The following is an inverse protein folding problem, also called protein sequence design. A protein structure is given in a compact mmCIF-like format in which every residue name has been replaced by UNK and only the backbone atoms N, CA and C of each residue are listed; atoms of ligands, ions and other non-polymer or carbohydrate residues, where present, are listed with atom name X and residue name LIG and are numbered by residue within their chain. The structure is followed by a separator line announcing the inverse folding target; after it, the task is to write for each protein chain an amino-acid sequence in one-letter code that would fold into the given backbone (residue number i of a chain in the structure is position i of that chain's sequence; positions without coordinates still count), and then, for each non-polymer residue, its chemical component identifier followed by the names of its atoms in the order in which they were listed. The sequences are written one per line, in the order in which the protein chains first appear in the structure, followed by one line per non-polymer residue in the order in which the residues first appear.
data_IF_303161504576
#
_entry.id   IF_303161504576
#
_cell.length_a   1.000
_cell.length_b   1.000
_cell.length_c   1.000
_cell.angle_alpha   90.00
_cell.angle_beta   90.00
_cell.angle_gamma   90.00
#
_symmetry.space_group_name_H-M   'P 1'
#
loop_
_entity.id
_entity.type
_entity.pdbx_description
1 polymer ?
#
# COMPACT_ATOMS: atom_id res chain seq x y z
N UNK A 1 -1.89 -7.17 -12.14
CA UNK A 1 -1.48 -8.61 -11.75
C UNK A 1 0.24 -9.14 -12.38
N UNK A 2 0.97 -8.54 -13.73
CA UNK A 2 2.32 -8.49 -13.39
C UNK A 2 3.11 -7.90 -12.84
N UNK A 3 2.60 -6.64 -11.96
CA UNK A 3 3.32 -6.10 -10.66
C UNK A 3 3.40 -6.79 -9.45
N UNK A 4 2.49 -7.42 -9.61
CA UNK A 4 1.96 -8.41 -7.85
C UNK A 4 3.10 -9.38 -8.21
N UNK A 5 3.19 -10.37 -9.63
CA UNK A 5 3.76 -11.48 -9.91
C UNK A 5 5.40 -11.12 -9.49
N UNK A 6 6.00 -10.51 -9.83
CA UNK A 6 7.11 -9.67 -9.92
C UNK A 6 7.16 -9.16 -8.40
N UNK A 7 7.01 -8.59 -7.40
CA UNK A 7 6.67 -8.74 -6.49
C UNK A 7 7.03 -9.69 -5.81
N UNK A 8 6.09 -10.49 -6.00
CA UNK A 8 6.22 -11.67 -5.32
C UNK A 8 7.38 -12.19 -5.29
N UNK A 9 7.77 -12.43 -6.62
CA UNK A 9 8.73 -13.46 -7.30
C UNK A 9 10.44 -12.80 -6.33
N UNK A 10 10.46 -11.41 -6.26
CA UNK A 10 11.45 -10.58 -5.71
C UNK A 10 11.29 -10.22 -4.22
N UNK A 11 10.89 -10.42 -3.38
CA UNK A 11 10.50 -10.21 -2.08
C UNK A 11 9.62 -11.43 -1.52
N UNK A 12 9.64 -12.70 -1.89
CA UNK A 12 9.46 -13.82 -1.36
C UNK A 12 7.86 -13.84 -0.28
N UNK A 13 8.00 -15.10 -0.02
CA UNK A 13 6.34 -14.96 0.64
C UNK A 13 5.79 -14.14 1.82
N UNK A 14 6.90 -13.40 2.41
CA UNK A 14 6.45 -12.14 3.20
C UNK A 14 5.66 -10.81 2.23
N UNK A 15 6.26 -10.86 0.87
CA UNK A 15 5.22 -9.80 0.49
C UNK A 15 3.59 -10.17 -0.05
N UNK A 16 4.04 -11.53 -0.59
CA UNK A 16 2.67 -12.61 -0.38
C UNK A 16 1.59 -12.13 0.93
N UNK A 17 2.22 -12.44 2.10
CA UNK A 17 1.21 -12.03 3.27
C UNK A 17 0.86 -10.51 3.42
N UNK A 18 1.64 -9.90 3.10
CA UNK A 18 1.67 -8.35 3.52
C UNK A 18 0.22 -7.71 2.29
N UNK A 19 0.28 -8.24 0.81
CA UNK A 19 -0.49 -8.12 -0.19
C UNK A 19 -2.26 -8.80 0.31
N UNK A 20 -2.27 -10.18 0.75
CA UNK A 20 -3.25 -10.49 1.15
C UNK A 20 -3.88 -9.82 2.49
N UNK A 21 -3.17 -9.49 3.60
CA UNK A 21 -3.21 -8.91 4.82
C UNK A 21 -3.90 -7.71 4.19
N UNK A 22 -3.61 -6.72 3.71
CA UNK A 22 -3.63 -5.27 3.37
C UNK A 22 -4.97 -5.67 2.50
N UNK A 23 -5.28 -6.05 1.41
CA UNK A 23 -6.70 -6.64 0.71
C UNK A 23 -7.49 -6.78 1.46
N UNK A 24 -7.15 -8.24 2.74
CA UNK A 24 -8.23 -8.16 3.30
C UNK A 24 -8.92 -7.42 4.61
N UNK A 25 -8.11 -6.78 4.74
CA UNK A 25 -8.48 -5.43 5.52
C UNK A 25 -8.86 -4.30 5.02
N UNK A 26 -8.82 -4.36 4.02
CA UNK A 26 -9.52 -3.11 3.23
C UNK A 26 -11.23 -3.83 2.65
N UNK A 27 -11.05 -5.07 2.36
CA UNK A 27 -12.61 -5.31 2.22
C UNK A 27 -13.29 -5.23 3.49
N UNK A 28 -12.14 -6.18 4.29
CA UNK A 28 -13.36 -6.12 5.81
C UNK A 28 -13.82 -4.75 6.28
N UNK A 29 -13.07 -3.31 6.18
CA UNK A 29 -13.34 -2.04 6.72
C UNK A 29 -14.46 -1.81 5.85
N UNK A 30 -14.51 -2.17 4.43
CA UNK A 30 -15.80 -1.41 3.42
C UNK A 30 -17.05 -2.23 4.28
N UNK A 31 -16.51 -3.67 4.27
CA UNK A 31 -17.63 -4.08 4.98
C UNK A 31 -18.39 -4.06 6.31
N UNK A 32 -17.51 -3.82 7.24
CA UNK A 32 -18.04 -3.23 8.55
C UNK A 32 -18.38 -1.72 9.12
N UNK A 33 -17.92 -1.32 7.91
CA UNK A 33 -18.38 0.50 7.69
C UNK A 33 -19.70 0.34 7.28
N UNK A 34 -20.00 -0.26 5.78
CA UNK A 34 -21.39 -0.34 5.04
C UNK A 34 -22.19 -0.84 5.76
N UNK A 35 -21.95 -2.44 6.61
CA UNK A 35 -23.22 -2.77 8.04
C UNK A 35 -23.35 -2.18 8.65
N UNK A 36 -22.21 -0.98 9.84
CA UNK A 36 -22.64 -0.30 10.39
C UNK A 36 -23.19 0.80 9.88
N UNK A 37 -23.09 1.67 8.82
CA UNK A 37 -24.10 2.53 8.29
C UNK A 37 -25.25 2.22 7.88
N UNK A 38 -25.47 0.72 7.68
CA UNK A 38 -26.81 0.43 6.93
C UNK A 38 -27.03 0.58 5.62
N UNK A 39 -25.68 0.81 4.83
CA UNK A 39 -26.05 0.92 3.36
C UNK A 39 -25.82 -0.47 2.43
N UNK A 40 -26.53 -0.19 1.00
CA UNK A 40 -26.25 -1.68 0.29
C UNK A 40 -24.78 -2.06 0.42
N UNK A 41 -24.61 -2.98 0.88
CA UNK A 41 -23.18 -3.65 0.53
C UNK A 41 -22.65 -3.64 -0.52
N UNK A 42 -21.51 -2.98 -1.15
CA UNK A 42 -20.94 -2.95 -2.40
C UNK A 42 -19.08 -3.23 -2.57
N UNK A 43 -19.48 -4.33 -1.63
CA UNK A 43 -18.46 -5.08 -1.40
C UNK A 43 -18.15 -6.24 -3.04
N UNK A 44 -19.17 -5.88 -3.99
CA UNK A 44 -18.92 -6.46 -5.02
C UNK A 44 -18.50 -6.41 -6.56
N UNK A 45 -18.23 -4.84 -6.13
CA UNK A 45 -17.36 -3.46 -6.83
C UNK A 45 -16.18 -4.24 -7.25
N UNK A 46 -15.34 -4.35 -5.80
CA UNK A 46 -13.98 -4.91 -6.00
C UNK A 46 -12.74 -3.78 -5.84
N UNK A 47 -13.46 -2.62 -5.38
CA UNK A 47 -12.82 -1.33 -5.49
C UNK A 47 -11.80 -1.44 -3.97
N UNK A 48 -12.52 -2.00 -3.20
CA UNK A 48 -11.39 -1.97 -1.77
C UNK A 48 -10.46 -3.04 -2.32
N UNK A 49 -10.77 -4.35 -2.83
CA UNK A 49 -9.66 -4.85 -2.73
C UNK A 49 -8.33 -4.26 -4.06
N UNK A 50 -9.50 -3.62 -4.97
CA UNK A 50 -8.08 -3.08 -5.68
C UNK A 50 -7.37 -1.87 -4.74
N UNK A 51 -8.03 -0.98 -3.79
CA UNK A 51 -7.27 -0.31 -2.90
C UNK A 51 -6.24 -0.96 -2.12
N UNK A 52 -6.76 -1.82 -2.18
CA UNK A 52 -5.53 -2.45 -1.05
C UNK A 52 -4.42 -2.90 -1.35
N UNK A 53 -4.81 -3.48 -2.47
CA UNK A 53 -4.03 -4.43 -3.77
C UNK A 53 -2.84 -2.92 -4.01
N UNK A 54 -3.65 -2.01 -4.53
CA UNK A 54 -2.20 -0.73 -4.71
C UNK A 54 -1.83 -0.30 -3.36
N UNK A 55 -2.23 -0.15 -1.87
CA UNK A 55 -1.70 0.15 -1.10
C UNK A 55 -0.44 -0.87 -0.53
N UNK A 56 -0.54 -1.99 -0.79
CA UNK A 56 0.64 -2.98 -0.75
C UNK A 56 1.32 -2.93 -1.27
N UNK A 57 1.30 -2.69 -2.97
CA UNK A 57 1.85 -2.53 -3.57
C UNK A 57 2.77 -1.62 -3.22
N UNK A 58 2.66 -0.14 -2.32
CA UNK A 58 3.10 1.37 -2.18
C UNK A 58 3.97 0.83 -0.96
N UNK A 59 3.87 -0.20 -0.09
CA UNK A 59 4.25 -0.43 1.00
C UNK A 59 6.17 -1.19 0.74
N UNK A 60 6.56 -1.09 1.68
CA UNK A 60 8.03 -1.74 1.56
C UNK A 60 7.29 -3.16 2.22
N UNK A 61 7.85 -4.12 2.01
CA UNK A 61 7.87 -5.86 2.26
C UNK A 61 8.24 -5.81 3.44
N UNK A 62 9.13 -4.80 4.49
CA UNK A 62 9.72 -4.81 6.03
C UNK A 62 8.54 -4.20 6.29
N UNK A 63 7.68 -4.05 6.29
CA UNK A 63 6.49 -2.99 6.59
C UNK A 63 5.87 -4.35 7.62
N UNK A 64 5.51 -3.99 9.42
CA UNK A 64 5.04 -4.60 10.15
C UNK A 64 3.31 -4.50 9.65
N UNK A 65 3.51 -5.94 9.91
CA UNK A 65 1.46 -6.31 9.60
C UNK A 65 0.92 -5.46 10.00
N UNK A 66 0.89 -4.78 11.18
CA UNK A 66 -0.37 -3.60 11.84
C UNK A 66 -0.43 -2.41 10.77
N UNK A 67 0.89 -1.75 10.34
CA UNK A 67 1.01 -0.67 9.24
C UNK A 67 -0.29 -0.79 8.54
N UNK A 68 0.17 -2.00 7.53
CA UNK A 68 -0.73 -2.31 6.53
C UNK A 68 -2.19 -2.30 6.68
N UNK A 69 -2.84 -2.97 7.73
CA UNK A 69 -3.81 -3.36 8.64
C UNK A 69 -4.33 -1.31 8.85
N UNK A 70 -3.36 -0.71 9.60
CA UNK A 70 -3.77 0.98 9.75
C UNK A 70 -4.04 1.07 9.07
N UNK A 71 -3.42 1.43 7.12
CA UNK A 71 -3.22 2.00 6.10
C UNK A 71 -4.66 1.85 5.62
N UNK A 72 -5.23 0.49 5.24
CA UNK A 72 -5.83 -0.40 4.47
C UNK A 72 -7.51 0.46 5.53
N UNK A 73 -7.28 0.50 6.56
CA UNK A 73 -8.49 1.33 6.99
C UNK A 73 -8.73 2.61 7.24
N UNK A 74 -7.30 3.37 7.03
CA UNK A 74 -7.87 4.70 6.50
C UNK A 74 -7.86 4.81 5.67
N UNK A 75 -7.39 4.07 4.43
CA UNK A 75 -7.67 4.30 2.95
C UNK A 75 -8.84 4.20 2.84
N UNK A 76 -10.17 2.88 3.66
CA UNK A 76 -11.92 2.90 3.05
C UNK A 76 -12.13 3.70 3.73
N UNK A 77 -12.15 3.95 5.13
CA UNK A 77 -12.84 4.35 6.62
C UNK A 77 -13.05 5.94 6.03
N UNK A 78 -11.65 6.33 5.76
CA UNK A 78 -11.70 8.27 5.72
C UNK A 78 -11.86 8.68 4.77
N UNK A 79 -11.10 8.10 3.56
CA UNK A 79 -10.94 8.53 2.37
C UNK A 79 -11.64 8.24 1.50
N UNK A 80 -12.44 7.29 1.48
CA UNK A 80 -14.17 6.78 0.77
C UNK A 80 -14.93 6.75 1.18
N UNK A 81 -15.17 6.03 2.53
CA UNK A 81 -16.67 5.99 2.90
C UNK A 81 -17.04 7.31 3.40
N UNK A 82 -16.46 8.29 4.22
CA UNK A 82 -16.50 9.27 4.59
C UNK A 82 -17.35 10.23 3.43
N UNK A 83 -16.79 10.18 2.46
CA UNK A 83 -17.03 10.97 1.20
C UNK A 83 -18.14 10.40 0.17
N UNK A 84 -18.80 9.58 0.93
CA UNK A 84 -19.78 8.87 0.05
C UNK A 84 -19.69 7.26 -0.42
N UNK A 85 -18.54 6.98 -0.38
CA UNK A 85 -18.49 6.14 -1.26
C UNK A 85 -17.58 6.15 -2.87
N UNK A 86 -17.70 4.82 -3.67
CA UNK A 86 -17.55 4.82 -4.72
C UNK A 86 -17.70 6.07 -5.82
N UNK A 87 -16.80 6.79 -6.59
CA UNK A 87 -17.00 7.88 -7.20
C UNK A 87 -16.75 9.37 -6.74
N UNK A 88 -16.70 9.75 -5.35
CA UNK A 88 -17.07 10.62 -4.82
C UNK A 88 -15.74 10.85 -3.93
N UNK A 89 -14.46 9.82 -4.28
CA UNK A 89 -13.71 9.80 -3.70
C UNK A 89 -13.02 11.53 -3.84
N UNK A 90 -12.50 12.30 -3.46
CA UNK A 90 -11.89 13.51 -3.62
C UNK A 90 -10.17 13.20 -4.21
N UNK A 91 -9.88 12.41 -3.80
CA UNK A 91 -8.46 11.57 -3.70
C UNK A 91 -8.33 10.42 -4.04
N UNK A 92 -7.20 9.48 -4.56
CA UNK A 92 -6.73 8.25 -4.71
C UNK A 92 -6.44 7.53 -3.12
N UNK A 93 -7.45 6.35 -2.57
CA UNK A 93 -7.87 5.97 -1.28
C UNK A 93 -6.31 5.24 -1.01
N UNK A 94 -5.99 5.18 -1.87
CA UNK A 94 -3.98 4.13 -1.57
C UNK A 94 -2.82 5.33 -1.49
N UNK A 95 -3.59 5.91 -2.19
CA UNK A 95 -2.10 6.80 -2.12
C UNK A 95 -2.39 8.07 -1.27
N UNK A 96 -3.56 8.37 -0.48
CA UNK A 96 -3.72 8.76 1.05
C UNK A 96 -3.50 8.25 1.73
N UNK A 97 -3.73 6.94 1.65
CA UNK A 97 -3.21 6.29 2.74
C UNK A 97 -1.38 5.89 3.09
N UNK A 98 -1.33 5.78 1.63
CA UNK A 98 0.42 6.04 1.92
C UNK A 98 1.13 7.24 1.95
N UNK A 99 0.47 8.44 1.82
CA UNK A 99 0.89 9.96 2.61
C UNK A 99 0.57 9.38 4.05
N UNK A 100 -0.27 9.37 4.58
CA UNK A 100 -1.07 9.41 5.81
C UNK A 100 0.05 8.52 6.72
N UNK A 101 0.68 6.97 6.39
CA UNK A 101 2.03 6.17 7.00
C UNK A 101 2.99 7.07 6.37
N UNK A 102 3.29 8.03 5.65
CA UNK A 102 4.77 8.74 5.31
C UNK A 102 4.94 9.22 5.97
N UNK A 103 3.96 10.21 6.49
CA UNK A 103 4.31 11.54 7.56
C UNK A 103 4.12 10.63 9.12
N UNK A 104 3.21 9.47 8.96
CA UNK A 104 3.00 9.17 10.53
C UNK A 104 4.42 7.88 10.96
N UNK A 105 5.08 7.16 10.19
CA UNK A 105 6.33 6.52 9.99
C UNK A 105 7.22 6.56 8.87
N UNK A 106 7.71 7.49 8.88
CA UNK A 106 8.48 8.12 7.99
C UNK A 106 9.96 7.34 8.10
N UNK A 107 10.54 6.74 9.50
CA UNK A 107 11.52 6.01 9.27
C UNK A 107 11.30 4.38 8.93
N UNK A 108 9.86 3.71 8.96
CA UNK A 108 9.80 2.55 8.78
C UNK A 108 9.49 2.61 7.36
N UNK A 109 9.16 3.61 6.81
CA UNK A 109 8.81 3.23 5.14
C UNK A 109 9.75 3.74 4.47
N UNK A 110 11.08 4.71 5.01
CA UNK A 110 11.90 5.11 4.05
C UNK A 110 12.91 4.52 4.37
N UNK A 111 13.42 3.11 5.16
CA UNK A 111 14.47 2.43 5.52
C UNK A 111 14.48 1.07 4.77
N UNK A 112 15.14 1.09 3.57
CA UNK A 112 15.24 -0.01 2.59
C UNK A 112 16.78 -0.79 3.48
N UNK A 113 16.33 -1.57 4.25
CA UNK A 113 17.41 -2.75 4.34
C UNK A 113 17.03 -3.77 3.58
N UNK A 114 17.67 -4.00 2.22
CA UNK A 114 18.07 -4.88 1.53
C UNK A 114 19.61 -5.85 2.06
N UNK A 115 19.38 -6.55 2.66
CA UNK A 115 20.89 -6.99 3.23
C UNK A 115 21.56 -8.08 1.99
N UNK A 116 21.78 -7.15 0.96
CA UNK A 116 22.41 -7.90 -0.28
C UNK A 116 23.16 -7.35 -0.98
N UNK A 117 22.61 -5.83 -1.41
CA UNK A 117 23.60 -4.51 -1.33
C UNK A 117 23.19 -3.49 -0.92
N UNK A 118 24.05 -2.59 0.02
CA UNK A 118 23.58 -1.28 0.25
C UNK A 118 23.98 -0.32 -0.65
N UNK A 119 23.41 -0.27 -1.55
CA UNK A 119 23.08 0.49 -2.75
C UNK A 119 22.44 1.55 -2.25
N UNK A 120 23.14 2.93 -2.47
CA UNK A 120 22.13 4.50 -2.49
C UNK A 120 21.01 4.18 -3.67
N UNK A 121 19.67 4.26 -3.59
CA UNK A 121 19.07 4.12 -4.78
C UNK A 121 19.04 5.02 -5.85
N UNK A 122 18.82 4.70 -7.17
CA UNK A 122 19.19 5.16 -8.04
C UNK A 122 18.98 6.70 -7.91
N UNK A 123 17.94 7.18 -7.73
CA UNK A 123 17.59 8.54 -7.30
C UNK A 123 18.37 9.12 -6.23
N UNK A 124 18.72 8.57 -5.04
CA UNK A 124 19.35 9.20 -4.25
C UNK A 124 21.03 9.59 -5.38
N UNK A 125 21.48 8.65 -5.64
CA UNK A 125 22.91 8.87 -6.52
C UNK A 125 23.05 9.93 -7.63
N UNK A 126 21.48 9.65 -8.29
CA UNK A 126 21.44 10.86 -8.99
C UNK A 126 21.63 12.24 -8.41
N UNK A 127 20.68 12.03 -7.02
CA UNK A 127 20.38 13.70 -6.59
C UNK A 127 21.90 13.88 -5.78
N UNK A 128 22.67 12.97 -5.35
CA UNK A 128 24.35 13.39 -4.90
C UNK A 128 25.32 13.47 -6.20
N UNK A 129 24.82 13.59 -7.06
CA UNK A 129 25.33 13.73 -8.79
C UNK A 129 26.60 12.82 -9.02
N UNK A 130 26.19 11.51 -8.42
CA UNK A 130 27.17 10.03 -9.28
C UNK A 130 26.09 9.96 -10.72
N UNK A 131 26.88 9.32 -11.70
CA UNK A 131 26.32 8.78 -12.67
C UNK A 131 26.15 7.00 -12.31
N UNK A 132 24.89 7.18 -12.56
CA UNK A 132 24.29 5.96 -12.05
C UNK A 132 24.17 4.66 -13.36
N UNK A 133 25.21 3.81 -13.39
CA UNK A 133 24.73 2.41 -14.24
C UNK A 133 23.67 1.52 -13.96
N UNK A 134 22.99 1.68 -14.80
CA UNK A 134 21.59 0.86 -15.22
C UNK A 134 22.04 -0.35 -14.99
N UNK A 135 23.40 -1.34 -15.27
CA UNK A 135 23.45 -2.22 -15.82
C UNK A 135 23.92 -3.46 -14.52
N UNK A 136 24.05 -2.39 -13.88
CA UNK A 136 24.75 -3.29 -12.42
C UNK A 136 23.50 -3.58 -11.29
N UNK A 137 22.48 -3.46 -12.14
CA UNK A 137 21.50 -3.88 -11.23
C UNK A 137 20.94 -5.45 -11.17
#
# INVERSE_FOLDING_TARGET
MPTTLFGIYNFGVQALGIVLLTVASAVLSEYLFERFMGKKITIMDGSAAVTGLLLALNLPPTAPWWMCVLGAVFAIIVVKQLFGGLGQNFMNPALAARCFLLISFTGRMTTFVYDGVSGATPLTQLKAGESVNTMEM
#
